data_IF_227754010404
#
_entry.id   IF_227754010404
#
_cell.length_a   1.000
_cell.length_b   1.000
_cell.length_c   1.000
_cell.angle_alpha   90.00
_cell.angle_beta   90.00
_cell.angle_gamma   90.00
#
_symmetry.space_group_name_H-M   'P 1'
#
loop_
_entity.id
_entity.type
_entity.pdbx_description
1 polymer ?
#
# COMPACT_ATOMS: atom_id res chain seq x y z
N UNK A 1 4.93 17.61 26.70
CA UNK A 1 4.49 16.43 26.20
C UNK A 1 5.20 16.62 24.45
N UNK A 2 5.75 15.75 24.04
CA UNK A 2 6.54 15.76 23.39
C UNK A 2 5.30 14.59 21.84
N UNK A 3 5.06 15.09 21.09
CA UNK A 3 4.53 13.72 19.95
C UNK A 3 5.27 13.59 19.25
N UNK A 4 5.28 12.42 19.23
CA UNK A 4 6.07 11.70 18.24
C UNK A 4 5.64 11.35 16.94
N UNK A 5 6.08 12.21 15.63
CA UNK A 5 5.73 12.06 14.52
C UNK A 5 6.17 11.03 13.61
N UNK A 6 5.43 9.78 13.59
CA UNK A 6 5.83 9.07 12.72
C UNK A 6 5.45 9.52 11.59
N UNK A 7 6.47 9.40 10.72
CA UNK A 7 6.51 10.41 9.19
C UNK A 7 4.88 9.58 8.20
N UNK A 8 4.40 10.10 7.63
CA UNK A 8 3.59 8.87 6.91
C UNK A 8 4.09 9.31 5.43
N UNK A 9 4.69 8.44 4.80
CA UNK A 9 4.71 8.65 3.29
C UNK A 9 3.61 9.20 2.17
N UNK A 10 3.83 10.21 2.09
CA UNK A 10 2.62 11.25 1.70
C UNK A 10 2.28 12.32 2.90
N UNK A 11 3.29 13.33 2.93
CA UNK A 11 2.74 14.13 3.98
C UNK A 11 1.95 14.90 2.62
N UNK A 12 0.19 15.08 2.78
CA UNK A 12 -0.17 16.32 2.31
C UNK A 12 -0.31 17.42 3.36
N UNK A 13 1.07 18.01 3.41
CA UNK A 13 1.08 19.15 4.00
C UNK A 13 0.07 20.30 3.89
N UNK A 14 0.10 21.36 4.55
CA UNK A 14 -1.31 22.22 4.49
C UNK A 14 -1.08 23.24 2.80
N UNK A 15 0.38 23.10 3.15
CA UNK A 15 0.98 23.68 1.66
C UNK A 15 0.91 23.16 0.22
N UNK A 16 0.32 22.02 0.36
CA UNK A 16 -0.01 21.45 -0.88
C UNK A 16 -1.36 20.95 -1.45
N UNK A 17 -1.90 21.85 -0.71
CA UNK A 17 -3.49 22.25 -0.59
C UNK A 17 -3.60 23.21 -1.11
N UNK A 18 -2.65 24.36 -1.00
CA UNK A 18 -2.95 25.71 -1.35
C UNK A 18 -3.11 25.94 -3.20
N UNK A 19 -3.64 27.13 -3.62
CA UNK A 19 -3.55 27.46 -4.84
C UNK A 19 -4.55 26.31 -5.75
N UNK A 20 -4.74 25.07 -5.52
CA UNK A 20 -6.11 24.43 -6.55
C UNK A 20 -7.56 24.97 -5.99
N UNK A 21 -8.33 24.92 -6.99
CA UNK A 21 -9.47 25.27 -7.30
C UNK A 21 -10.49 24.04 -6.80
N UNK A 22 -11.18 24.65 -5.80
CA UNK A 22 -12.03 23.90 -5.59
C UNK A 22 -13.63 23.69 -5.94
N UNK A 23 -14.04 22.98 -6.08
CA UNK A 23 -15.32 22.63 -7.48
C UNK A 23 -16.62 23.30 -6.74
N UNK A 24 -17.13 24.25 -7.48
CA UNK A 24 -18.45 24.72 -7.60
C UNK A 24 -19.76 23.90 -6.71
N UNK A 25 -19.51 22.57 -7.16
CA UNK A 25 -20.46 21.73 -7.19
C UNK A 25 -21.23 21.07 -5.73
N UNK A 26 -21.96 21.66 -4.81
CA UNK A 26 -22.62 21.22 -3.79
C UNK A 26 -22.42 19.39 -3.03
N UNK A 27 -21.82 19.50 -1.83
CA UNK A 27 -21.35 18.13 -1.55
C UNK A 27 -22.75 17.61 -1.32
N UNK A 28 -22.72 16.13 -1.12
CA UNK A 28 -23.74 15.32 -0.50
C UNK A 28 -23.33 15.26 1.27
N UNK A 29 -24.41 14.98 1.85
CA UNK A 29 -24.33 14.79 3.70
C UNK A 29 -23.15 13.28 3.54
N UNK A 30 -21.87 13.89 4.25
CA UNK A 30 -20.77 12.69 4.41
C UNK A 30 -19.90 13.12 3.62
N UNK A 31 -20.18 14.07 2.45
CA UNK A 31 -18.72 14.07 1.09
C UNK A 31 -17.57 14.57 2.33
N UNK A 32 -16.46 14.46 1.77
CA UNK A 32 -14.81 15.34 1.95
C UNK A 32 -14.60 15.79 0.46
N UNK A 33 -13.26 16.85 0.13
CA UNK A 33 -12.94 17.04 -0.59
C UNK A 33 -11.98 16.02 -1.21
N UNK A 34 -12.09 15.42 -2.11
CA UNK A 34 -11.07 14.48 -2.66
C UNK A 34 -10.49 15.13 -4.04
N UNK A 35 -9.02 15.20 -4.02
CA UNK A 35 -8.64 15.51 -5.54
C UNK A 35 -8.94 14.36 -6.51
N UNK A 36 -9.16 15.23 -7.75
CA UNK A 36 -9.55 14.50 -9.27
C UNK A 36 -8.50 14.65 -9.56
N UNK A 37 -7.73 15.14 -10.02
CA UNK A 37 -6.26 15.24 -10.85
C UNK A 37 -6.54 16.74 -11.28
N UNK A 38 -7.33 17.68 -10.81
CA UNK A 38 -7.30 18.89 -11.52
C UNK A 38 -8.04 20.50 -10.61
N UNK A 39 -9.30 19.83 -9.74
CA UNK A 39 -10.08 20.25 -9.02
C UNK A 39 -10.01 19.38 -7.36
N UNK A 40 -10.52 19.78 -6.51
CA UNK A 40 -11.30 19.68 -4.95
C UNK A 40 -12.30 19.36 -5.48
N UNK A 41 -12.62 17.83 -5.47
CA UNK A 41 -14.59 17.75 -5.92
C UNK A 41 -14.73 17.31 -4.41
N UNK A 42 -16.30 17.29 -4.22
CA UNK A 42 -16.87 16.62 -3.16
C UNK A 42 -17.03 14.69 -3.37
N UNK A 43 -16.19 13.85 -2.78
CA UNK A 43 -16.25 12.70 -2.99
C UNK A 43 -16.99 11.90 -2.09
N UNK A 44 -17.86 10.93 -2.30
CA UNK A 44 -18.36 10.30 -1.47
C UNK A 44 -17.20 8.87 -1.33
N UNK A 45 -16.29 8.76 -0.57
CA UNK A 45 -15.54 7.75 0.03
C UNK A 45 -14.06 7.93 -0.20
N UNK A 46 -13.70 8.76 0.55
CA UNK A 46 -12.40 8.90 0.75
C UNK A 46 -11.55 7.05 1.02
N UNK A 47 -11.15 6.62 0.08
CA UNK A 47 -9.85 5.94 0.17
C UNK A 47 -8.95 7.17 -0.44
N UNK A 48 -8.07 7.21 0.36
CA UNK A 48 -7.24 8.28 0.39
C UNK A 48 -6.38 7.41 -0.96
N UNK A 49 -5.27 8.74 -1.55
CA UNK A 49 -4.46 7.97 -2.82
C UNK A 49 -3.72 6.24 -2.07
N UNK A 50 -4.28 5.62 -3.07
CA UNK A 50 -3.86 4.01 -2.63
C UNK A 50 -2.10 4.04 -2.55
N UNK A 51 -1.70 4.53 -0.78
CA UNK A 51 -0.36 4.01 -0.79
C UNK A 51 0.37 3.34 -1.45
N UNK A 52 1.54 2.90 -1.85
CA UNK A 52 1.77 1.95 -2.45
C UNK A 52 2.00 0.42 -2.03
N UNK A 53 1.20 -0.52 -2.92
CA UNK A 53 0.24 -1.94 -2.08
C UNK A 53 1.30 -2.09 -0.75
N UNK A 54 1.00 -2.35 0.16
CA UNK A 54 2.05 -2.91 1.10
C UNK A 54 2.91 -3.72 0.91
N UNK A 55 3.94 -3.91 0.63
CA UNK A 55 4.51 -5.31 0.55
C UNK A 55 4.53 -5.96 1.70
N UNK A 56 4.26 -7.31 2.07
CA UNK A 56 4.28 -7.97 2.93
C UNK A 56 5.10 -9.02 2.91
N UNK A 57 6.21 -9.11 4.08
CA UNK A 57 7.05 -10.36 4.80
C UNK A 57 6.15 -11.08 4.80
N UNK A 58 6.11 -12.75 4.59
CA UNK A 58 5.62 -13.51 5.22
C UNK A 58 6.43 -14.83 5.70
N UNK A 59 6.26 -15.61 6.26
CA UNK A 59 6.98 -16.60 6.38
C UNK A 59 6.62 -17.97 6.74
N UNK A 60 7.17 -18.91 6.44
CA UNK A 60 6.26 -20.59 6.99
C UNK A 60 7.18 -21.69 6.91
N UNK A 61 6.73 -22.98 7.09
CA UNK A 61 7.54 -23.91 6.72
C UNK A 61 6.81 -24.50 5.34
N UNK A 62 7.86 -24.85 4.44
CA UNK A 62 7.53 -25.24 2.88
C UNK A 62 6.91 -24.23 2.13
N UNK A 63 7.23 -24.59 0.85
CA UNK A 63 6.98 -23.75 -0.12
C UNK A 63 5.34 -23.15 0.01
N UNK A 64 5.25 -21.36 -0.22
CA UNK A 64 4.05 -20.40 0.04
C UNK A 64 2.73 -21.53 -0.62
N UNK A 65 1.78 -21.33 -0.53
CA UNK A 65 0.43 -22.11 -1.34
C UNK A 65 0.25 -20.30 -2.10
N UNK A 66 -0.51 -20.73 -3.35
CA UNK A 66 -1.25 -19.70 -3.75
C UNK A 66 -2.04 -18.71 -3.26
N UNK A 67 -2.74 -19.19 -2.06
CA UNK A 67 -3.73 -18.62 -1.49
C UNK A 67 -2.91 -17.41 -0.08
N UNK A 68 -1.87 -17.53 -0.13
CA UNK A 68 -1.50 -17.40 1.09
C UNK A 68 -1.04 -15.70 0.12
N UNK A 69 -0.86 -14.89 0.65
CA UNK A 69 -0.10 -13.33 0.62
C UNK A 69 -0.74 -12.41 -0.81
N UNK A 70 -0.73 -11.20 -0.75
CA UNK A 70 -1.25 -10.59 -1.71
C UNK A 70 0.48 -10.69 -3.63
N UNK A 71 -0.13 -9.90 -4.34
CA UNK A 71 0.70 -9.80 -5.15
C UNK A 71 1.52 -8.45 -4.89
N UNK A 72 2.84 -8.63 -5.34
CA UNK A 72 4.18 -7.75 -4.56
C UNK A 72 4.67 -8.18 -3.18
N UNK A 73 4.03 -9.53 -2.47
CA UNK A 73 4.28 -9.75 -1.70
C UNK A 73 5.73 -10.85 -1.31
N UNK A 74 6.63 -11.14 -0.78
CA UNK A 74 7.82 -11.90 -0.76
C UNK A 74 7.33 -13.29 0.73
N UNK A 75 7.98 -14.12 0.58
CA UNK A 75 7.76 -15.42 1.76
C UNK A 75 8.93 -16.21 1.26
N UNK A 76 9.61 -16.29 3.14
CA UNK A 76 10.12 -17.18 3.66
C UNK A 76 9.74 -18.58 3.62
N UNK A 77 10.56 -19.79 3.28
CA UNK A 77 10.20 -20.96 3.79
C UNK A 77 11.26 -21.16 4.53
N UNK A 78 11.24 -21.25 5.86
CA UNK A 78 12.34 -21.51 6.95
C UNK A 78 12.82 -22.96 7.09
N UNK A 79 12.23 -23.87 6.60
CA UNK A 79 12.37 -25.30 6.56
C UNK A 79 13.68 -25.40 5.20
N UNK A 80 13.55 -25.10 3.94
CA UNK A 80 14.36 -25.47 3.53
C UNK A 80 14.95 -24.02 3.09
N UNK A 81 15.26 -22.81 3.83
CA UNK A 81 15.85 -21.83 3.50
C UNK A 81 15.59 -20.78 2.12
N UNK A 82 14.18 -21.20 1.58
CA UNK A 82 14.09 -20.76 0.35
C UNK A 82 13.19 -19.23 0.15
N UNK A 83 13.68 -18.31 -0.06
CA UNK A 83 12.89 -17.00 -0.61
C UNK A 83 12.15 -16.94 -1.86
N UNK A 84 10.49 -16.57 -1.79
CA UNK A 84 9.95 -16.74 -2.75
C UNK A 84 9.62 -15.03 -2.83
N UNK A 85 9.21 -14.98 -4.03
CA UNK A 85 8.77 -13.45 -4.59
C UNK A 85 9.67 -12.58 -5.59
N UNK A 86 8.65 -10.99 -5.46
CA UNK A 86 7.74 -11.00 -5.28
C UNK A 86 6.75 -12.02 -6.03
N UNK A 87 5.50 -11.99 -4.84
CA UNK A 87 4.37 -12.86 -6.02
C UNK A 87 3.84 -11.54 -6.89
N UNK A 88 3.13 -12.55 -8.08
CA UNK A 88 2.50 -11.95 -9.28
C UNK A 88 1.56 -12.70 -10.14
N UNK A 89 0.12 -12.00 -9.54
CA UNK A 89 -1.04 -12.86 -10.12
C UNK A 89 -1.22 -13.51 -9.57
N UNK A 90 -1.42 -14.17 -7.91
CA UNK A 90 -1.54 -15.27 -7.19
C UNK A 90 -0.56 -16.43 -6.95
N UNK A 91 0.63 -16.29 -7.94
CA UNK A 91 1.69 -17.32 -8.03
C UNK A 91 3.11 -16.78 -7.73
N UNK A 92 3.56 -17.80 -6.80
CA UNK A 92 4.54 -17.36 -6.11
C UNK A 92 6.40 -17.42 -7.37
N UNK A 93 5.90 -18.25 -8.12
CA UNK A 93 7.06 -18.54 -9.18
C UNK A 93 8.37 -19.77 -8.45
N UNK A 94 9.34 -19.37 -9.11
CA UNK A 94 10.42 -20.20 -8.45
C UNK A 94 11.14 -19.72 -7.11
N UNK A 95 11.61 -20.41 -5.87
CA UNK A 95 12.17 -20.03 -5.38
C UNK A 95 13.58 -19.67 -5.19
N UNK A 96 14.42 -18.91 -4.51
CA UNK A 96 15.85 -18.48 -4.52
C UNK A 96 16.34 -19.25 -3.01
N UNK A 97 17.30 -20.37 -3.66
CA UNK A 97 18.15 -20.65 -1.65
C UNK A 97 18.69 -20.37 -1.23
N UNK A 98 18.52 -19.61 -0.26
CA UNK A 98 19.61 -19.02 0.27
C UNK A 98 20.69 -19.41 0.78
N UNK A 99 22.35 -19.22 1.04
CA UNK A 99 23.11 -20.16 1.16
C UNK A 99 23.40 -20.13 2.25
N UNK A 100 23.44 -21.13 3.26
CA UNK A 100 23.88 -21.24 4.65
C UNK A 100 25.39 -21.35 4.43
N UNK A 101 25.60 -20.27 5.11
CA UNK A 101 27.19 -20.22 5.81
C UNK A 101 28.04 -21.67 6.31
#
# INVERSE_FOLDING_TARGET
MPFFALSPTGTVDATSLRGRTVSATAPATGAVLGWNGSAWVPSSGVTGPTGPESVQWLYGSGAPSAGIGRSNDFYLDTTNGILYGPKTSGSWGAGLQLQTG
#
